data_IF_928808504130
#
_entry.id   IF_928808504130
#
_cell.length_a   1.000
_cell.length_b   1.000
_cell.length_c   1.000
_cell.angle_alpha   90.00
_cell.angle_beta   90.00
_cell.angle_gamma   90.00
#
_symmetry.space_group_name_H-M   'P 1'
#
loop_
_entity.id
_entity.type
_entity.pdbx_description
1 polymer ?
#
# COMPACT_ATOMS: atom_id res chain seq x y z
N UNK A 1 60.69 27.39 -45.20
CA UNK A 1 59.90 26.42 -45.76
C UNK A 1 58.64 26.54 -46.34
N UNK A 2 58.63 25.55 -47.32
CA UNK A 2 57.85 25.66 -48.18
C UNK A 2 56.38 25.51 -48.06
N UNK A 3 55.36 26.18 -48.33
CA UNK A 3 53.90 26.54 -47.87
C UNK A 3 53.17 25.47 -48.11
N UNK A 4 53.26 24.44 -49.30
CA UNK A 4 52.95 23.10 -49.87
C UNK A 4 53.28 22.02 -48.87
N UNK A 5 54.57 21.87 -48.44
CA UNK A 5 54.91 20.75 -47.29
C UNK A 5 54.25 20.54 -46.04
N UNK A 6 53.90 22.12 -45.82
CA UNK A 6 52.76 22.29 -44.05
C UNK A 6 51.34 21.72 -44.46
N UNK A 7 50.77 22.20 -45.74
CA UNK A 7 49.76 21.56 -45.50
C UNK A 7 49.27 20.08 -45.92
N UNK A 8 50.36 19.49 -46.65
CA UNK A 8 50.46 17.95 -46.64
C UNK A 8 50.77 17.48 -45.58
N UNK A 9 51.46 17.74 -44.38
CA UNK A 9 51.35 17.33 -43.15
C UNK A 9 50.68 17.19 -42.28
N UNK A 10 49.59 18.71 -42.41
CA UNK A 10 48.15 18.97 -41.61
C UNK A 10 47.31 17.85 -42.43
N UNK A 11 47.20 17.45 -43.46
CA UNK A 11 46.14 16.52 -44.21
C UNK A 11 46.41 15.23 -43.63
N UNK A 12 47.26 14.64 -43.84
CA UNK A 12 47.87 13.39 -43.02
C UNK A 12 47.69 13.22 -41.47
N UNK A 13 47.73 14.15 -40.88
CA UNK A 13 47.75 13.83 -39.36
C UNK A 13 46.15 14.35 -39.59
N UNK A 14 45.54 14.74 -40.31
CA UNK A 14 43.94 15.00 -39.93
C UNK A 14 43.36 13.70 -40.60
N UNK A 15 44.06 12.70 -41.27
CA UNK A 15 43.42 11.58 -41.80
C UNK A 15 43.62 10.37 -40.94
N UNK A 16 44.64 10.04 -39.85
CA UNK A 16 44.82 9.49 -38.63
C UNK A 16 44.14 9.46 -37.61
N UNK A 17 43.30 10.48 -37.51
CA UNK A 17 42.87 10.15 -36.43
C UNK A 17 41.10 9.65 -36.73
N UNK A 18 40.56 9.06 -37.57
CA UNK A 18 40.18 8.32 -37.69
C UNK A 18 39.61 6.58 -37.09
N UNK A 19 38.87 6.87 -36.63
CA UNK A 19 38.72 4.55 -35.92
C UNK A 19 39.39 4.78 -34.79
N UNK A 20 39.08 5.50 -33.16
CA UNK A 20 38.92 5.07 -32.02
C UNK A 20 37.37 5.25 -32.11
N UNK A 21 36.36 4.14 -32.43
CA UNK A 21 34.84 4.05 -32.00
C UNK A 21 35.14 3.64 -30.79
N UNK A 22 35.20 4.16 -30.33
CA UNK A 22 34.73 3.37 -28.32
C UNK A 22 33.50 2.32 -28.42
N UNK A 23 33.92 1.08 -28.07
CA UNK A 23 33.38 0.14 -28.26
C UNK A 23 32.13 0.55 -27.00
N UNK A 24 31.23 1.25 -27.55
CA UNK A 24 30.25 2.07 -26.44
C UNK A 24 29.46 0.80 -25.82
N UNK A 25 30.01 0.86 -24.78
CA UNK A 25 28.65 -0.58 -23.83
C UNK A 25 27.54 -0.03 -23.82
N UNK A 26 26.88 -0.98 -24.93
CA UNK A 26 25.49 -0.97 -25.63
C UNK A 26 24.67 -1.69 -24.34
N UNK A 27 24.06 -0.83 -23.90
CA UNK A 27 22.85 -1.66 -22.72
C UNK A 27 22.28 -2.80 -23.03
N UNK A 28 22.42 -3.73 -22.38
CA UNK A 28 21.86 -5.36 -22.45
C UNK A 28 20.05 -4.95 -22.63
N UNK A 29 20.07 -5.82 -23.68
CA UNK A 29 18.19 -5.76 -24.30
C UNK A 29 17.42 -6.06 -23.00
N UNK A 30 16.20 -5.26 -22.61
CA UNK A 30 15.40 -5.39 -21.68
C UNK A 30 14.81 -6.83 -22.18
N UNK A 31 14.75 -7.97 -20.87
CA UNK A 31 13.26 -8.94 -20.64
C UNK A 31 12.60 -8.38 -19.66
N UNK A 32 11.16 -8.93 -19.92
CA UNK A 32 10.68 -8.47 -18.82
C UNK A 32 9.35 -9.55 -19.10
N UNK A 33 8.71 -9.97 -17.97
CA UNK A 33 7.24 -10.96 -17.53
C UNK A 33 5.90 -9.91 -17.79
N UNK A 34 5.26 -10.22 -18.45
CA UNK A 34 4.14 -9.44 -18.69
C UNK A 34 3.17 -9.44 -17.56
N UNK A 35 2.89 -10.43 -16.94
CA UNK A 35 2.44 -10.94 -15.38
C UNK A 35 3.66 -11.32 -14.61
N UNK A 36 3.06 -11.98 -13.21
CA UNK A 36 4.01 -12.08 -12.31
C UNK A 36 4.68 -13.01 -12.56
N UNK A 37 6.45 -12.78 -12.31
CA UNK A 37 7.14 -14.01 -12.01
C UNK A 37 7.14 -14.65 -10.98
N UNK A 38 5.92 -14.54 -10.17
CA UNK A 38 5.62 -15.93 -9.42
C UNK A 38 4.61 -16.34 -9.89
N UNK A 39 4.80 -17.98 -10.51
CA UNK A 39 4.28 -18.45 -10.64
C UNK A 39 3.33 -19.78 -10.71
N UNK A 40 2.17 -20.01 -10.13
CA UNK A 40 2.08 -21.28 -9.37
C UNK A 40 1.73 -22.74 -10.60
N UNK A 41 2.16 -24.07 -9.74
CA UNK A 41 2.37 -25.45 -10.41
C UNK A 41 1.62 -25.36 -11.51
N UNK A 42 1.84 -26.10 -12.57
CA UNK A 42 1.08 -26.14 -14.39
C UNK A 42 0.46 -24.58 -14.22
N UNK A 43 0.68 -23.23 -13.92
CA UNK A 43 0.33 -22.04 -14.27
C UNK A 43 1.21 -21.71 -15.65
N UNK A 44 1.07 -20.83 -16.31
CA UNK A 44 1.67 -19.80 -17.45
C UNK A 44 1.70 -18.58 -16.88
N UNK A 45 3.17 -18.14 -18.01
CA UNK A 45 3.55 -16.89 -17.96
C UNK A 45 4.22 -16.43 -19.17
N UNK A 46 3.32 -14.84 -19.63
CA UNK A 46 4.24 -14.48 -20.52
C UNK A 46 5.43 -13.42 -20.64
N UNK A 47 6.52 -13.30 -21.67
CA UNK A 47 7.46 -13.30 -21.45
C UNK A 47 7.47 -12.63 -23.10
N UNK A 48 8.16 -11.08 -22.70
CA UNK A 48 8.50 -10.18 -23.90
C UNK A 48 10.27 -9.84 -23.57
N UNK A 49 10.86 -9.94 -24.83
CA UNK A 49 12.26 -9.27 -25.18
C UNK A 49 12.01 -8.24 -25.81
N UNK A 50 13.23 -7.17 -25.67
CA UNK A 50 13.36 -5.87 -26.34
C UNK A 50 13.89 -6.50 -27.95
N UNK A 51 12.91 -5.63 -28.40
CA UNK A 51 13.40 -6.05 -30.50
C UNK A 51 14.89 -5.67 -30.73
N UNK A 52 15.22 -5.98 -31.33
CA UNK A 52 16.97 -5.58 -32.02
C UNK A 52 17.15 -5.85 -33.40
N UNK A 53 17.32 -4.86 -33.96
CA UNK A 53 17.04 -4.74 -36.06
C UNK A 53 17.82 -5.83 -36.39
N UNK A 54 18.92 -5.98 -36.03
CA UNK A 54 20.13 -6.76 -36.07
C UNK A 54 19.84 -8.57 -36.29
N UNK A 55 18.90 -8.68 -35.53
CA UNK A 55 18.87 -10.38 -34.73
C UNK A 55 17.54 -10.41 -35.51
N UNK A 56 18.32 -11.77 -36.70
CA UNK A 56 17.48 -12.09 -37.50
C UNK A 56 16.66 -13.47 -37.18
N UNK A 57 17.12 -14.05 -35.82
CA UNK A 57 16.30 -14.65 -34.96
C UNK A 57 16.33 -14.61 -33.57
N UNK A 58 14.99 -14.21 -32.95
CA UNK A 58 15.52 -14.47 -31.24
C UNK A 58 14.66 -15.61 -30.50
N UNK A 59 15.26 -16.02 -29.77
CA UNK A 59 14.71 -17.31 -29.33
C UNK A 59 14.78 -16.59 -27.48
N UNK A 60 14.10 -17.79 -26.98
CA UNK A 60 13.77 -17.55 -25.48
C UNK A 60 15.09 -18.67 -24.48
N UNK A 61 15.70 -18.28 -23.92
CA UNK A 61 16.40 -19.64 -23.06
C UNK A 61 16.71 -19.41 -21.30
N UNK A 62 16.41 -20.57 -21.53
CA UNK A 62 16.53 -21.02 -19.74
C UNK A 62 18.01 -21.25 -19.79
N UNK A 63 18.53 -20.82 -18.53
CA UNK A 63 20.23 -21.37 -17.95
C UNK A 63 19.96 -21.73 -17.03
N UNK A 64 20.78 -23.37 -17.37
CA UNK A 64 20.52 -24.97 -16.30
C UNK A 64 22.02 -25.09 -16.01
N UNK A 65 22.89 -24.88 -14.99
CA UNK A 65 24.06 -25.81 -14.98
C UNK A 65 25.18 -25.17 -16.24
N UNK A 66 24.89 -23.30 -16.07
CA UNK A 66 25.66 -22.80 -16.90
C UNK A 66 25.47 -23.15 -18.56
N UNK A 67 24.75 -24.11 -18.80
CA UNK A 67 24.13 -24.14 -20.51
C UNK A 67 22.95 -23.44 -20.48
N UNK A 68 22.84 -22.76 -21.60
CA UNK A 68 21.05 -22.52 -22.19
C UNK A 68 20.52 -23.17 -23.12
N UNK A 69 19.53 -23.39 -22.73
CA UNK A 69 18.00 -24.04 -23.50
C UNK A 69 17.27 -23.65 -24.09
N UNK A 70 16.80 -23.69 -25.18
CA UNK A 70 15.90 -23.35 -25.95
C UNK A 70 14.14 -23.56 -25.19
N UNK A 71 13.68 -22.93 -24.93
CA UNK A 71 12.38 -22.75 -24.42
C UNK A 71 11.31 -21.97 -24.67
N UNK A 72 10.13 -22.80 -24.28
CA UNK A 72 8.75 -21.46 -24.93
C UNK A 72 8.25 -21.57 -26.33
N UNK A 73 6.68 -20.83 -26.49
CA UNK A 73 6.59 -20.37 -27.60
C UNK A 73 7.15 -19.34 -28.28
N UNK A 74 7.28 -18.81 -29.17
CA UNK A 74 7.10 -17.80 -29.69
C UNK A 74 5.63 -17.03 -30.40
N UNK A 75 5.39 -16.15 -29.67
CA UNK A 75 3.95 -15.18 -30.40
C UNK A 75 4.18 -14.13 -31.49
N UNK A 76 3.34 -14.33 -32.24
CA UNK A 76 3.93 -13.62 -33.48
C UNK A 76 4.57 -13.14 -34.21
N UNK A 77 4.78 -13.40 -35.59
CA UNK A 77 6.04 -13.04 -35.91
C UNK A 77 6.48 -11.69 -37.01
N UNK A 78 5.51 -11.08 -36.32
CA UNK A 78 5.82 -9.52 -37.17
C UNK A 78 6.57 -8.35 -36.66
N UNK A 79 6.90 -8.18 -37.66
CA UNK A 79 8.97 -7.50 -37.38
C UNK A 79 9.01 -6.39 -36.81
N UNK A 80 7.73 -5.72 -36.52
CA UNK A 80 7.55 -3.94 -35.38
C UNK A 80 6.83 -3.96 -34.40
N UNK A 81 7.24 -5.45 -33.35
CA UNK A 81 6.94 -5.35 -32.12
C UNK A 81 8.07 -6.08 -31.21
N UNK A 82 8.14 -6.01 -30.24
CA UNK A 82 9.11 -7.17 -29.25
C UNK A 82 8.81 -8.27 -28.84
N UNK A 83 9.73 -8.94 -29.01
CA UNK A 83 9.62 -10.85 -29.42
C UNK A 83 8.72 -10.84 -28.14
N UNK A 84 7.53 -11.92 -28.42
CA UNK A 84 7.13 -12.59 -27.01
C UNK A 84 7.12 -13.77 -26.81
N UNK A 85 6.99 -14.55 -25.89
CA UNK A 85 7.20 -15.96 -25.87
C UNK A 85 6.05 -16.37 -24.32
N UNK A 86 5.26 -17.49 -24.93
CA UNK A 86 4.56 -17.92 -23.71
C UNK A 86 5.56 -19.23 -23.25
N UNK A 87 5.57 -19.57 -22.08
CA UNK A 87 5.52 -20.82 -21.16
C UNK A 87 4.44 -20.76 -20.30
N UNK A 88 4.22 -22.02 -20.56
CA UNK A 88 2.63 -23.03 -20.58
C UNK A 88 3.14 -24.11 -19.51
N UNK A 89 2.99 -24.98 -18.80
CA UNK A 89 2.32 -25.70 -17.66
C UNK A 89 3.45 -25.76 -16.87
N UNK A 90 3.97 -24.95 -16.08
CA UNK A 90 4.79 -24.19 -15.20
C UNK A 90 5.38 -25.70 -14.44
N UNK A 91 6.32 -25.89 -14.16
CA UNK A 91 7.36 -27.32 -13.30
C UNK A 91 8.71 -26.93 -12.72
N UNK A 92 8.72 -27.43 -11.90
CA UNK A 92 10.41 -27.39 -11.50
C UNK A 92 11.10 -27.48 -12.47
N UNK A 93 11.54 -27.99 -13.44
CA UNK A 93 12.17 -27.72 -14.92
C UNK A 93 11.89 -26.41 -15.59
N UNK A 94 11.28 -25.66 -15.00
CA UNK A 94 10.74 -24.19 -15.82
C UNK A 94 11.00 -23.37 -15.03
N UNK A 95 11.18 -23.34 -13.77
CA UNK A 95 11.70 -22.35 -12.77
C UNK A 95 13.55 -21.97 -12.84
N UNK A 96 13.54 -21.17 -12.94
CA UNK A 96 14.99 -20.36 -12.92
C UNK A 96 15.24 -19.30 -13.42
N UNK A 97 16.47 -18.93 -14.35
CA UNK A 97 16.83 -17.88 -14.88
C UNK A 97 16.52 -18.29 -16.61
N UNK A 98 16.52 -16.71 -16.54
CA UNK A 98 16.15 -16.81 -18.30
C UNK A 98 16.84 -15.69 -18.97
N UNK A 99 17.48 -15.68 -20.17
CA UNK A 99 17.89 -14.94 -21.33
C UNK A 99 16.68 -14.51 -22.82
N UNK A 100 16.71 -13.81 -23.52
CA UNK A 100 16.76 -13.79 -24.82
C UNK A 100 18.15 -13.86 -24.91
N UNK A 101 18.36 -14.76 -27.06
CA UNK A 101 19.44 -15.00 -27.48
C UNK A 101 19.09 -14.69 -28.63
N UNK A 102 20.34 -13.65 -29.02
CA UNK A 102 19.17 -12.69 -30.29
C UNK A 102 20.64 -13.38 -31.30
N UNK A 103 20.58 -13.63 -32.70
CA UNK A 103 21.30 -14.44 -33.78
C UNK A 103 21.42 -13.28 -34.43
N UNK A 104 22.49 -12.47 -34.51
CA UNK A 104 23.50 -11.18 -35.21
C UNK A 104 24.27 -11.49 -36.55
N UNK A 105 24.68 -13.09 -36.33
CA UNK A 105 25.08 -13.61 -37.57
C UNK A 105 25.20 -15.11 -37.45
N UNK A 106 26.09 -15.87 -38.41
CA UNK A 106 26.28 -17.09 -38.56
C UNK A 106 26.72 -17.77 -36.75
N UNK A 107 27.54 -17.20 -36.42
CA UNK A 107 27.73 -18.09 -35.29
C UNK A 107 27.80 -16.69 -33.70
N UNK A 108 27.53 -15.63 -34.20
CA UNK A 108 27.42 -14.42 -33.39
C UNK A 108 26.13 -14.30 -32.53
N UNK A 109 25.90 -13.95 -31.57
CA UNK A 109 25.18 -14.11 -30.62
C UNK A 109 25.42 -12.78 -29.80
N UNK A 110 24.13 -11.94 -29.23
CA UNK A 110 23.59 -11.48 -28.15
C UNK A 110 22.58 -11.70 -27.30
N UNK A 111 22.60 -11.69 -25.76
CA UNK A 111 22.19 -11.81 -24.80
C UNK A 111 21.48 -10.39 -24.16
N UNK A 112 20.18 -10.67 -23.77
CA UNK A 112 19.38 -9.80 -23.00
C UNK A 112 20.04 -9.88 -21.90
N UNK A 113 19.35 -8.63 -20.73
CA UNK A 113 19.23 -8.44 -18.88
C UNK A 113 18.52 -10.02 -18.69
N UNK A 114 19.04 -11.11 -17.24
CA UNK A 114 18.04 -11.46 -16.74
C UNK A 114 16.81 -11.41 -16.14
N UNK A 115 15.81 -12.90 -16.40
CA UNK A 115 14.38 -12.44 -15.77
C UNK A 115 14.72 -13.85 -14.92
N UNK A 116 14.05 -13.90 -13.67
CA UNK A 116 14.01 -14.60 -13.00
C UNK A 116 12.60 -15.08 -12.61
N UNK A 117 11.93 -16.43 -12.91
CA UNK A 117 10.57 -17.09 -13.02
C UNK A 117 10.96 -18.10 -11.43
N UNK A 118 10.10 -17.93 -10.90
CA UNK A 118 9.73 -18.82 -9.62
C UNK A 118 8.84 -19.72 -10.00
N UNK A 119 8.19 -21.25 -9.35
CA UNK A 119 7.27 -22.09 -9.06
C UNK A 119 7.21 -22.17 -7.55
N UNK A 120 5.49 -22.01 -7.69
CA UNK A 120 5.25 -22.20 -6.31
C UNK A 120 4.23 -23.31 -6.11
N UNK A 121 3.81 -23.99 -5.34
CA UNK A 121 2.92 -24.90 -4.82
C UNK A 121 3.61 -26.30 -4.51
N UNK A 122 5.23 -26.21 -4.43
CA UNK A 122 6.11 -27.24 -4.41
C UNK A 122 6.23 -27.59 -2.95
N UNK A 123 6.10 -26.71 -1.79
CA UNK A 123 5.81 -27.44 -0.45
C UNK A 123 4.82 -26.85 0.84
N UNK A 124 4.62 -26.84 1.71
CA UNK A 124 3.55 -26.67 2.50
C UNK A 124 3.32 -24.97 2.60
N UNK A 125 2.56 -24.52 2.55
CA UNK A 125 2.11 -23.10 2.99
C UNK A 125 3.15 -22.48 4.71
N UNK A 126 3.57 -21.30 4.13
CA UNK A 126 4.14 -20.97 5.78
C UNK A 126 2.58 -20.07 6.43
N UNK A 127 2.67 -19.03 7.74
CA UNK A 127 2.13 -18.32 7.76
C UNK A 127 2.67 -17.26 8.19
N UNK A 128 1.92 -15.82 7.86
CA UNK A 128 1.94 -14.34 7.19
C UNK A 128 1.25 -14.04 8.62
N UNK A 129 1.85 -12.88 9.60
CA UNK A 129 1.33 -12.06 10.10
C UNK A 129 2.03 -10.55 10.59
N UNK A 130 1.69 -9.42 11.19
CA UNK A 130 2.25 -8.55 11.03
C UNK A 130 2.23 -8.02 13.05
N UNK A 131 3.22 -7.13 12.89
CA UNK A 131 3.37 -6.96 14.69
C UNK A 131 2.57 -5.91 15.19
N UNK A 132 1.91 -5.50 14.10
CA UNK A 132 0.38 -3.68 14.81
C UNK A 132 -0.74 -4.48 13.94
N UNK A 133 -1.79 -3.51 13.44
CA UNK A 133 -3.06 -3.49 13.26
C UNK A 133 -2.61 -3.00 11.37
N UNK A 134 -3.23 -3.76 10.46
CA UNK A 134 -3.15 -3.32 9.12
C UNK A 134 -3.56 -2.28 8.57
N UNK A 135 -3.87 -1.15 9.54
CA UNK A 135 -4.73 -0.03 8.91
C UNK A 135 -3.54 1.23 9.43
N UNK A 136 -2.59 1.87 8.17
CA UNK A 136 -1.71 2.74 8.64
C UNK A 136 -1.80 3.84 8.66
N UNK A 137 -1.27 4.93 9.15
CA UNK A 137 -0.47 6.05 8.27
C UNK A 137 0.62 6.48 7.55
N UNK A 138 0.90 7.33 7.18
CA UNK A 138 2.27 7.57 6.09
C UNK A 138 3.18 7.62 6.87
N UNK A 139 4.10 7.02 6.81
CA UNK A 139 5.48 7.22 7.82
C UNK A 139 5.50 6.07 9.09
N UNK A 140 4.59 5.62 9.25
CA UNK A 140 4.21 4.46 10.39
C UNK A 140 5.23 3.97 9.68
N UNK A 141 6.18 2.92 10.63
CA UNK A 141 6.22 1.52 10.37
C UNK A 141 6.15 0.40 10.05
N UNK A 142 6.05 -0.66 9.52
CA UNK A 142 5.37 -1.91 9.81
C UNK A 142 6.77 -3.32 9.86
N UNK A 143 6.67 -3.91 10.54
CA UNK A 143 6.95 -5.90 10.10
C UNK A 143 6.26 -6.27 9.79
N UNK A 144 6.37 -7.49 8.73
CA UNK A 144 5.89 -8.53 8.92
C UNK A 144 6.58 -9.56 9.26
N UNK A 145 6.13 -10.71 9.43
CA UNK A 145 6.72 -12.00 10.49
C UNK A 145 5.73 -13.21 9.44
N UNK A 146 7.04 -13.82 8.80
CA UNK A 146 6.36 -15.23 8.70
C UNK A 146 7.39 -15.70 8.72
N UNK A 147 6.87 -17.46 8.90
CA UNK A 147 7.82 -18.46 9.66
C UNK A 147 6.72 -19.82 9.58
N UNK A 148 7.09 -21.24 9.44
CA UNK A 148 6.74 -22.20 9.12
C UNK A 148 7.04 -23.05 10.55
N UNK A 149 5.51 -23.35 10.92
CA UNK A 149 5.84 -24.32 12.17
C UNK A 149 6.26 -25.92 11.83
N UNK A 150 5.98 -26.31 10.78
CA UNK A 150 6.36 -27.86 10.53
C UNK A 150 6.96 -27.84 9.40
N UNK A 151 7.80 -27.10 8.62
CA UNK A 151 9.07 -27.13 7.33
C UNK A 151 9.81 -26.16 7.75
N UNK A 152 10.99 -26.39 7.52
CA UNK A 152 12.35 -25.83 8.34
C UNK A 152 12.86 -25.53 7.00
N UNK A 153 12.63 -24.50 6.07
CA UNK A 153 12.77 -23.45 5.11
C UNK A 153 14.08 -22.92 5.38
N UNK A 154 15.05 -22.52 4.98
CA UNK A 154 16.20 -22.18 4.68
C UNK A 154 15.84 -20.42 5.24
N UNK A 155 15.00 -20.25 3.94
CA UNK A 155 14.82 -18.47 3.44
C UNK A 155 13.19 -18.44 3.50
N UNK A 156 12.57 -17.02 3.33
CA UNK A 156 11.43 -16.92 2.70
C UNK A 156 11.45 -15.70 2.19
N UNK A 157 10.63 -15.32 1.19
CA UNK A 157 10.18 -14.51 0.28
C UNK A 157 9.15 -13.56 0.48
N UNK A 158 8.92 -12.32 0.90
CA UNK A 158 7.49 -11.51 0.39
C UNK A 158 6.94 -11.10 -0.81
N UNK A 159 5.77 -11.55 -1.26
CA UNK A 159 5.44 -10.73 -2.13
C UNK A 159 4.10 -9.83 -2.24
N UNK A 160 4.31 -8.73 -2.97
CA UNK A 160 2.59 -8.39 -3.20
C UNK A 160 2.17 -8.53 -4.19
N UNK A 161 0.73 -8.57 -3.87
CA UNK A 161 -0.06 -8.88 -5.30
C UNK A 161 0.37 -8.32 -6.32
N UNK A 162 0.16 -8.14 -7.77
CA UNK A 162 -0.15 -7.17 -8.77
C UNK A 162 1.26 -6.70 -8.89
N UNK A 163 2.77 -7.17 -8.31
CA UNK A 163 3.87 -6.57 -8.84
C UNK A 163 4.45 -7.33 -9.61
N UNK A 164 4.85 -6.67 -11.07
CA UNK A 164 5.58 -7.47 -12.07
C UNK A 164 7.31 -7.92 -11.91
N UNK A 165 7.81 -7.82 -10.96
CA UNK A 165 9.35 -7.74 -10.26
C UNK A 165 9.08 -9.14 -9.36
N UNK A 166 9.85 -10.15 -9.42
CA UNK A 166 10.21 -10.62 -8.08
C UNK A 166 10.46 -10.25 -7.07
N UNK A 167 9.88 -10.98 -5.86
CA UNK A 167 9.97 -10.22 -4.83
C UNK A 167 11.57 -10.51 -3.97
N UNK A 168 12.07 -8.68 -4.28
CA UNK A 168 13.04 -8.37 -3.89
C UNK A 168 13.23 -8.36 -1.99
N UNK A 169 12.49 -8.64 -1.24
CA UNK A 169 12.27 -8.57 -0.27
C UNK A 169 12.67 -10.32 0.56
N UNK A 170 13.69 -10.51 0.96
CA UNK A 170 14.04 -11.73 1.41
C UNK A 170 14.64 -12.11 2.52
N UNK A 171 14.33 -13.01 3.70
CA UNK A 171 14.79 -13.27 4.48
C UNK A 171 15.57 -14.46 4.83
N UNK A 172 16.25 -14.95 5.44
CA UNK A 172 16.83 -16.26 5.99
C UNK A 172 16.70 -16.05 7.83
N UNK A 173 16.50 -15.32 8.20
CA UNK A 173 15.61 -15.39 9.61
C UNK A 173 15.03 -16.39 9.84
N UNK A 174 14.93 -17.05 10.95
CA UNK A 174 13.40 -17.81 11.81
C UNK A 174 13.00 -17.63 13.19
N UNK A 175 11.95 -16.84 13.14
CA UNK A 175 11.50 -16.40 12.29
C UNK A 175 11.62 -15.34 10.91
N UNK A 176 11.19 -14.93 9.47
CA UNK A 176 11.53 -14.27 9.06
C UNK A 176 10.64 -12.55 8.80
N UNK A 177 11.55 -11.92 9.63
CA UNK A 177 11.30 -10.44 9.42
C UNK A 177 11.19 -9.62 8.49
N UNK A 178 10.13 -9.12 7.69
CA UNK A 178 10.34 -8.01 7.09
C UNK A 178 9.81 -6.68 7.22
N UNK A 179 10.92 -5.83 7.61
CA UNK A 179 10.44 -4.21 7.72
C UNK A 179 10.14 -3.38 6.52
N UNK A 180 8.95 -2.79 6.34
CA UNK A 180 8.48 -2.11 4.89
C UNK A 180 9.03 -0.81 5.19
N UNK A 181 9.64 -0.37 6.28
CA UNK A 181 10.06 1.22 6.48
C UNK A 181 9.40 2.03 6.92
N UNK A 182 8.99 3.59 6.39
CA UNK A 182 8.25 4.29 6.80
C UNK A 182 7.40 3.95 5.72
N UNK A 183 6.06 3.90 5.81
CA UNK A 183 4.93 3.58 4.74
C UNK A 183 4.50 4.25 3.92
N UNK A 184 4.38 4.40 2.78
CA UNK A 184 3.35 5.33 2.18
C UNK A 184 2.45 5.07 1.40
N UNK A 185 1.07 5.50 0.78
CA UNK A 185 0.56 4.81 0.17
C UNK A 185 0.09 3.85 -1.18
N UNK A 186 2.23 3.38 -1.48
CA UNK A 186 2.09 2.74 -2.20
C UNK A 186 2.16 1.40 -1.66
N UNK A 187 2.72 1.72 -0.44
CA UNK A 187 2.66 0.19 0.67
C UNK A 187 1.22 -1.17 0.97
N UNK A 188 0.01 0.33 0.41
CA UNK A 188 -1.33 -0.67 0.56
C UNK A 188 -1.33 -1.56 -0.55
N UNK A 189 -2.17 -2.43 0.00
CA UNK A 189 -2.19 -3.80 -0.93
C UNK A 189 -2.31 -5.39 -0.21
N UNK A 190 -1.92 -6.45 -1.00
CA UNK A 190 -2.41 -7.68 -0.63
C UNK A 190 -1.07 -8.21 -0.30
N UNK A 191 -0.24 -8.92 0.73
CA UNK A 191 0.96 -9.73 0.56
C UNK A 191 0.65 -10.90 1.14
N UNK A 192 2.03 -11.73 0.56
CA UNK A 192 1.59 -12.87 0.69
C UNK A 192 2.98 -13.65 1.19
N UNK A 193 3.54 -14.54 2.04
CA UNK A 193 5.07 -14.80 1.68
C UNK A 193 4.65 -16.10 1.46
N UNK A 194 6.10 -17.05 1.29
CA UNK A 194 6.26 -18.14 0.75
C UNK A 194 7.82 -18.74 1.13
N UNK A 195 8.13 -19.47 1.63
CA UNK A 195 8.74 -20.44 1.99
C UNK A 195 9.92 -21.79 0.93
N UNK A 196 11.32 -21.34 0.64
CA UNK A 196 11.91 -22.27 -0.30
C UNK A 196 13.32 -22.63 0.40
N UNK A 197 14.40 -23.12 -0.31
CA UNK A 197 15.19 -24.05 0.26
C UNK A 197 16.65 -23.34 -0.73
N UNK A 198 17.85 -23.08 -0.10
CA UNK A 198 19.21 -22.52 -0.75
C UNK A 198 19.36 -23.46 -1.89
N UNK A 199 18.92 -24.96 -1.72
CA UNK A 199 19.25 -25.99 -2.80
C UNK A 199 18.61 -25.89 -4.41
N UNK A 200 17.39 -25.37 -3.79
CA UNK A 200 16.12 -24.82 -5.07
C UNK A 200 15.49 -23.24 -5.21
N UNK A 201 16.37 -22.34 -5.29
CA UNK A 201 16.06 -21.01 -4.96
C UNK A 201 14.67 -20.48 -5.55
N UNK A 202 14.43 -21.19 -6.70
CA UNK A 202 13.13 -20.99 -7.68
C UNK A 202 12.01 -21.41 -7.49
N UNK A 203 12.03 -22.75 -6.53
CA UNK A 203 11.26 -23.60 -6.11
C UNK A 203 10.28 -23.22 -4.71
N UNK A 204 9.25 -22.44 -4.89
CA UNK A 204 8.75 -22.56 -3.65
C UNK A 204 7.46 -22.62 -3.05
N UNK A 205 7.17 -22.60 -1.82
CA UNK A 205 5.66 -23.20 -1.19
C UNK A 205 4.44 -22.99 -1.41
N UNK A 206 3.66 -23.10 -1.29
CA UNK A 206 1.76 -22.47 -1.51
C UNK A 206 1.73 -21.06 -0.96
N UNK A 207 1.51 -20.51 -1.06
CA UNK A 207 1.52 -19.07 -0.70
C UNK A 207 0.80 -19.02 1.12
N UNK A 208 1.49 -18.21 1.68
CA UNK A 208 0.41 -18.23 2.93
C UNK A 208 -0.95 -17.59 3.19
N UNK A 209 -1.00 -17.64 3.88
CA UNK A 209 -2.43 -16.33 4.15
C UNK A 209 -2.56 -14.83 3.90
N UNK A 210 -3.38 -14.50 3.11
CA UNK A 210 -2.99 -12.98 2.64
C UNK A 210 -3.08 -11.89 3.92
N UNK A 211 -2.48 -10.99 3.93
CA UNK A 211 -2.70 -9.70 4.83
C UNK A 211 -2.87 -8.78 4.07
N UNK A 212 -3.59 -7.89 3.70
CA UNK A 212 -4.43 -6.38 3.43
C UNK A 212 -3.59 -5.62 4.01
N UNK A 213 -2.73 -4.97 3.64
CA UNK A 213 -2.36 -3.74 4.34
C UNK A 213 -2.93 -2.32 3.73
N UNK A 214 -3.66 -1.63 4.61
CA UNK A 214 -4.52 -0.46 4.43
C UNK A 214 -3.65 1.19 5.03
N UNK A 215 -2.89 1.72 3.66
CA UNK A 215 -2.55 3.28 4.28
C UNK A 215 -3.26 4.15 3.86
N UNK A 216 -3.54 5.30 5.12
CA UNK A 216 -4.52 5.83 4.87
C UNK A 216 -4.36 7.44 4.92
N UNK A 217 -4.24 8.63 4.51
CA UNK A 217 -3.92 9.86 5.17
C UNK A 217 -5.13 10.59 6.51
N UNK A 218 -5.99 9.44 6.63
CA UNK A 218 -7.00 9.56 7.08
C UNK A 218 -7.10 9.29 8.05
N UNK A 219 -6.96 10.19 9.18
CA UNK A 219 -7.67 10.55 10.54
C UNK A 219 -8.76 11.44 10.38
N UNK A 220 -9.62 11.65 9.36
CA UNK A 220 -10.56 12.45 9.17
C UNK A 220 -11.80 11.50 9.92
N UNK A 221 -11.60 10.61 10.63
CA UNK A 221 -13.04 10.32 11.23
C UNK A 221 -12.82 10.90 12.86
N UNK A 222 -11.83 10.58 13.51
CA UNK A 222 -11.24 10.96 14.46
C UNK A 222 -11.26 12.61 14.95
N UNK A 223 -10.53 13.74 14.18
CA UNK A 223 -11.05 14.55 14.20
C UNK A 223 -12.57 15.27 14.08
N UNK A 224 -13.32 14.55 13.34
CA UNK A 224 -14.61 15.01 12.69
C UNK A 224 -15.50 14.43 14.35
N UNK A 225 -15.18 13.22 14.59
CA UNK A 225 -15.98 12.92 15.96
C UNK A 225 -15.58 13.60 17.34
N UNK A 226 -14.00 13.89 17.02
CA UNK A 226 -13.71 14.90 18.20
C UNK A 226 -13.83 16.27 18.45
N UNK A 227 -14.16 16.87 17.40
CA UNK A 227 -14.31 18.00 17.15
C UNK A 227 -16.22 18.19 17.30
N UNK A 228 -17.24 16.86 16.91
CA UNK A 228 -18.37 16.83 17.19
C UNK A 228 -18.37 17.02 18.54
N UNK A 229 -17.83 16.10 19.33
CA UNK A 229 -17.49 15.96 20.72
C UNK A 229 -17.67 17.56 21.53
N UNK A 230 -16.71 18.21 21.14
CA UNK A 230 -16.61 19.44 21.56
C UNK A 230 -17.48 20.48 21.44
N UNK A 231 -18.05 20.17 19.71
CA UNK A 231 -18.87 21.44 19.89
C UNK A 231 -20.55 21.08 20.49
N UNK A 232 -20.83 18.92 20.62
CA UNK A 232 -22.32 18.86 21.77
C UNK A 232 -21.75 19.63 23.03
N UNK A 233 -20.51 19.28 23.92
CA UNK A 233 -20.12 19.84 24.82
C UNK A 233 -20.00 21.80 24.97
N UNK A 234 -19.89 22.19 24.23
CA UNK A 234 -19.60 23.43 23.73
C UNK A 234 -21.61 24.09 23.81
N UNK A 235 -22.12 23.43 22.97
CA UNK A 235 -23.39 24.07 22.85
C UNK A 235 -24.22 23.46 24.26
N UNK A 236 -23.76 22.44 25.14
CA UNK A 236 -24.77 21.53 26.51
C UNK A 236 -24.64 22.73 27.26
N UNK A 237 -22.91 23.86 27.36
CA UNK A 237 -22.27 24.82 28.02
C UNK A 237 -23.22 25.90 27.68
N UNK A 238 -23.53 26.32 26.56
CA UNK A 238 -24.10 27.50 26.11
C UNK A 238 -25.71 27.43 26.77
N UNK A 239 -26.20 25.88 26.32
CA UNK A 239 -27.99 25.74 27.15
C UNK A 239 -28.14 25.95 28.61
N UNK A 240 -26.95 25.83 28.86
CA UNK A 240 -27.29 25.53 30.84
C UNK A 240 -26.87 27.16 30.92
N UNK A 241 -25.75 28.02 30.68
CA UNK A 241 -25.12 28.95 30.65
C UNK A 241 -27.03 29.91 30.39
N UNK A 242 -27.49 29.83 29.32
CA UNK A 242 -28.71 30.19 28.81
C UNK A 242 -30.08 30.04 29.78
N UNK A 243 -29.92 28.61 30.36
CA UNK A 243 -30.70 28.48 31.31
C UNK A 243 -30.68 29.25 32.46
N UNK A 244 -29.29 29.31 33.47
CA UNK A 244 -29.12 30.20 34.26
C UNK A 244 -29.73 31.57 34.29
N UNK A 245 -29.25 32.35 33.14
CA UNK A 245 -29.87 34.03 32.84
C UNK A 245 -30.99 33.63 32.61
N UNK A 246 -31.66 33.18 31.97
CA UNK A 246 -33.03 32.74 32.30
C UNK A 246 -33.96 33.10 33.87
N UNK A 247 -33.49 31.96 34.25
CA UNK A 247 -33.78 31.60 35.87
C UNK A 247 -33.38 32.58 36.63
N UNK A 248 -32.49 33.70 36.17
CA UNK A 248 -32.13 34.85 37.32
C UNK A 248 -33.00 35.99 36.55
N UNK A 249 -33.14 35.90 35.42
CA UNK A 249 -34.50 37.00 34.81
C UNK A 249 -35.22 37.05 35.51
N UNK A 250 -35.79 35.91 35.42
CA UNK A 250 -37.07 35.28 36.28
C UNK A 250 -37.20 35.74 37.46
N UNK A 251 -36.61 35.28 38.58
CA UNK A 251 -36.15 35.88 39.84
C UNK A 251 -36.19 37.30 39.87
N UNK A 252 -35.25 38.04 38.76
CA UNK A 252 -35.52 39.41 39.34
C UNK A 252 -36.66 40.53 39.15
N UNK A 253 -37.48 39.56 38.39
CA UNK A 253 -38.75 40.32 37.92
C UNK A 253 -39.90 39.88 38.72
N UNK A 254 -39.62 38.77 39.59
CA UNK A 254 -40.55 38.31 40.64
C UNK A 254 -40.11 39.26 41.88
N UNK A 255 -38.91 39.33 41.93
CA UNK A 255 -38.49 40.71 43.52
C UNK A 255 -39.04 41.26 43.14
N UNK A 256 -39.05 41.90 41.41
CA UNK A 256 -39.33 43.67 41.46
C UNK A 256 -40.94 43.81 41.47
N UNK A 257 -41.71 42.29 41.10
CA UNK A 257 -42.97 42.24 41.60
C UNK A 257 -43.75 42.39 42.93
N UNK A 258 -42.81 41.76 44.19
CA UNK A 258 -43.01 41.73 45.53
C UNK A 258 -42.84 42.88 46.22
N UNK A 259 -41.87 43.88 45.60
CA UNK A 259 -41.84 44.96 45.81
C UNK A 259 -42.52 46.18 45.47
N UNK A 260 -43.23 46.07 44.77
CA UNK A 260 -44.13 46.53 44.00
C UNK A 260 -45.61 46.28 44.62
N UNK A 261 -45.44 45.56 45.35
CA UNK A 261 -46.67 44.99 46.21
C UNK A 261 -46.73 45.44 47.27
N UNK A 262 -45.50 45.65 47.96
CA UNK A 262 -45.67 46.14 49.84
C UNK A 262 -46.01 47.53 49.65
N UNK A 263 -46.10 48.49 48.54
CA UNK A 263 -45.98 49.71 48.94
C UNK A 263 -47.86 49.82 48.86
N UNK A 264 -48.59 48.98 48.19
CA UNK A 264 -50.28 49.30 48.36
C UNK A 264 -50.98 48.52 49.31
N UNK A 265 -51.05 49.26 50.58
CA UNK A 265 -52.21 48.75 51.41
C UNK A 265 -52.01 49.41 52.90
N UNK A 266 -52.97 50.62 52.80
CA UNK A 266 -53.18 51.23 54.29
C UNK A 266 -54.62 50.62 54.70
N UNK A 267 -55.23 49.98 55.88
CA UNK A 267 -56.50 49.57 56.46
C UNK A 267 -57.42 50.93 56.43
N UNK A 268 -58.42 50.35 56.26
CA UNK A 268 -59.37 50.80 57.03
C UNK A 268 -60.93 49.50 57.45
N UNK A 269 -61.63 49.62 58.15
CA UNK A 269 -62.82 48.32 58.76
C UNK A 269 -63.63 49.12 58.59
N UNK A 270 -64.79 48.37 58.77
CA UNK A 270 -66.34 48.47 59.15
C UNK A 270 -67.29 46.96 58.93
N UNK A 271 -67.99 46.74 60.03
CA UNK A 271 -68.46 45.64 60.07
C UNK A 271 -70.23 46.24 59.19
N UNK A 272 -70.76 44.49 59.06
CA UNK A 272 -72.06 45.20 59.34
C UNK A 272 -72.36 43.20 59.20
N UNK A 273 -73.42 42.65 60.48
CA UNK A 273 -73.91 41.08 60.51
C UNK A 273 -75.40 41.56 59.94
N UNK A 274 -76.29 40.22 59.79
CA UNK A 274 -77.51 39.75 59.85
C UNK A 274 -77.73 38.40 59.80
N UNK A 275 -78.54 37.73 60.87
CA UNK A 275 -78.89 36.50 61.20
C UNK A 275 -80.11 35.41 60.42
N UNK A 276 -80.01 34.10 60.69
CA UNK A 276 -80.74 33.55 60.80
C UNK A 276 -80.47 32.24 60.87
N UNK A 277 -81.20 31.38 62.13
CA UNK A 277 -81.95 29.86 62.47
C UNK A 277 -80.86 28.74 62.17
N UNK A 278 -80.23 28.10 63.27
CA UNK A 278 -81.23 27.02 63.64
C UNK A 278 -80.54 26.41 65.03
N UNK A 279 -80.71 26.03 66.38
CA UNK A 279 -80.84 24.88 66.74
C UNK A 279 -79.40 24.66 67.70
N UNK A 280 -79.49 25.53 68.65
CA UNK A 280 -78.55 24.62 70.19
C UNK A 280 -77.50 25.43 70.41
N UNK A 281 -77.52 25.99 71.52
CA UNK A 281 -76.08 25.78 72.52
C UNK A 281 -74.77 26.46 72.88
N UNK A 282 -75.12 27.58 73.23
CA UNK A 282 -73.73 28.34 73.66
C UNK A 282 -73.12 29.51 72.92
N UNK A 283 -72.92 30.77 73.08
CA UNK A 283 -72.68 31.70 72.36
C UNK A 283 -71.13 32.11 73.09
N UNK A 284 -70.13 32.28 72.42
CA UNK A 284 -69.03 33.24 72.95
C UNK A 284 -69.17 34.54 71.65
N UNK A 285 -69.08 35.32 72.78
CA UNK A 285 -68.88 36.97 71.92
C UNK A 285 -67.41 37.21 71.31
N UNK A 286 -68.03 37.90 69.82
CA UNK A 286 -67.01 38.76 69.02
C UNK A 286 -66.62 39.71 70.05
N UNK A 287 -65.42 39.69 69.63
CA UNK A 287 -64.46 40.88 70.07
C UNK A 287 -63.86 41.66 69.05
#
# INVERSE_FOLDING_TARGET
MDPKQTTLLCLVLCLGQRIQAQEGDFPMPFISAKSSPVIPLDGSVKIQCQAIREAYLTQLMIIKNSTYREIGRRLKFWNETDPEFVIDHMDANKAGRYQCQYRIGHYRFRYSDTLELVVTGLYGKPFLSADRGLVLMPGENISLTCSSAHIPFDRFSLAKEGELSLPQHQSGEHPANFSLGPVDLNVSGIYRCYGWYNRSPYLWSFPSNALELVVTDSIHQDYTTQNLIRMAVAGLVLVALLAILVENWHSHTALNKEASADVAEPSWSQQMCQPGLTFARTPSVCK
#
